data_IF_482457795398
#
_entry.id   IF_482457795398
#
_cell.length_a   1.000
_cell.length_b   1.000
_cell.length_c   1.000
_cell.angle_alpha   90.00
_cell.angle_beta   90.00
_cell.angle_gamma   90.00
#
_symmetry.space_group_name_H-M   'P 1'
#
loop_
_entity.id
_entity.type
_entity.pdbx_description
1 polymer ?
#
# COMPACT_ATOMS: atom_id res chain seq x y z
N UNK A 1 3.39 87.83 30.42
CA UNK A 1 4.53 86.76 30.48
C UNK A 1 4.73 85.64 30.17
N UNK A 2 4.53 85.76 29.08
CA UNK A 2 5.27 84.41 27.96
C UNK A 2 4.82 82.58 28.76
N UNK A 3 3.65 82.20 28.37
CA UNK A 3 4.11 80.81 28.43
C UNK A 3 3.98 80.25 26.72
N UNK A 4 5.17 79.03 27.15
CA UNK A 4 5.61 78.41 25.86
C UNK A 4 4.18 77.49 25.05
N UNK A 5 4.16 76.99 23.67
CA UNK A 5 3.32 75.93 23.16
C UNK A 5 3.93 74.96 23.59
N UNK A 6 3.11 73.88 23.72
CA UNK A 6 3.56 72.80 23.78
C UNK A 6 3.18 71.87 21.96
N UNK A 7 3.99 71.70 21.29
CA UNK A 7 4.31 71.20 20.22
C UNK A 7 3.29 69.57 20.32
N UNK A 8 2.24 69.26 19.66
CA UNK A 8 2.01 68.00 19.78
C UNK A 8 2.49 67.17 18.81
N UNK A 9 3.86 65.95 18.62
CA UNK A 9 4.25 64.96 17.97
C UNK A 9 2.71 63.88 17.93
N UNK A 10 2.47 63.61 16.63
CA UNK A 10 1.64 62.80 16.29
C UNK A 10 3.03 61.86 15.71
N UNK A 11 2.80 60.78 16.09
CA UNK A 11 3.45 59.34 15.50
C UNK A 11 2.39 58.53 15.21
N UNK A 12 2.85 58.64 13.82
CA UNK A 12 2.12 57.49 13.08
C UNK A 12 2.22 56.36 12.95
N UNK A 13 1.79 55.05 13.91
CA UNK A 13 2.55 53.94 13.71
C UNK A 13 1.78 53.50 12.51
N UNK A 14 2.72 52.90 11.40
CA UNK A 14 2.51 52.31 10.38
C UNK A 14 2.31 50.92 10.75
N UNK A 15 1.34 50.20 10.76
CA UNK A 15 0.87 48.71 10.88
C UNK A 15 1.14 48.02 9.82
N UNK A 16 2.51 47.28 9.29
CA UNK A 16 2.85 46.72 8.49
C UNK A 16 1.68 45.46 8.41
N UNK A 17 1.02 45.10 7.75
CA UNK A 17 0.60 44.08 7.49
C UNK A 17 1.47 43.06 6.64
N UNK A 18 2.11 42.12 7.82
CA UNK A 18 2.73 40.93 7.19
C UNK A 18 1.81 39.88 6.66
N UNK A 19 1.74 39.88 5.29
CA UNK A 19 0.77 38.51 4.56
C UNK A 19 2.10 37.16 5.22
N UNK A 20 1.24 35.93 5.64
CA UNK A 20 2.08 35.37 5.45
C UNK A 20 2.42 34.37 4.54
N UNK A 21 4.10 34.28 4.49
CA UNK A 21 4.18 33.54 3.26
C UNK A 21 4.14 31.91 3.19
N UNK A 22 3.05 31.74 2.32
CA UNK A 22 2.32 30.30 2.62
C UNK A 22 3.99 29.43 1.66
N UNK A 23 4.64 28.81 2.72
CA UNK A 23 5.44 27.86 2.39
C UNK A 23 5.10 26.64 1.65
N UNK A 24 5.06 26.75 -0.02
CA UNK A 24 4.97 25.89 -1.08
C UNK A 24 5.87 24.84 -0.46
N UNK A 25 5.41 23.60 0.14
CA UNK A 25 5.98 22.85 0.40
C UNK A 25 6.29 21.90 -1.29
N UNK A 26 7.70 21.97 -1.09
CA UNK A 26 8.54 21.71 -2.30
C UNK A 26 8.08 20.01 -2.52
N UNK A 27 7.47 19.12 -3.33
CA UNK A 27 6.79 17.96 -3.47
C UNK A 27 8.19 16.79 -3.26
N UNK A 28 7.62 15.89 -2.16
CA UNK A 28 8.87 15.39 -1.78
C UNK A 28 9.00 14.21 -3.37
N UNK A 29 10.62 13.81 -3.52
CA UNK A 29 11.08 13.86 -4.44
C UNK A 29 10.26 12.05 -4.93
N UNK A 30 9.90 11.95 -6.34
CA UNK A 30 9.71 10.36 -6.21
C UNK A 30 10.86 9.43 -6.56
N UNK A 31 10.64 8.24 -5.93
CA UNK A 31 11.13 7.20 -5.45
C UNK A 31 10.43 5.99 -6.08
N UNK A 32 11.40 5.70 -7.20
CA UNK A 32 11.54 4.38 -7.77
C UNK A 32 12.22 3.09 -7.18
N UNK A 33 11.67 1.91 -7.07
CA UNK A 33 12.03 0.28 -6.42
C UNK A 33 13.35 0.25 -7.41
N UNK A 34 14.67 0.25 -7.11
CA UNK A 34 16.01 -0.41 -7.90
C UNK A 34 15.88 -1.80 -7.95
N UNK A 35 15.48 -2.74 -8.42
CA UNK A 35 15.87 -4.24 -8.54
C UNK A 35 17.25 -4.74 -9.28
N UNK A 36 17.98 -3.98 -9.64
CA UNK A 36 19.03 -4.40 -10.13
C UNK A 36 19.94 -5.11 -9.48
N UNK A 37 20.16 -4.84 -8.17
CA UNK A 37 21.14 -4.93 -7.45
C UNK A 37 20.30 -7.02 -6.39
N UNK A 38 19.04 -6.66 -6.90
CA UNK A 38 18.17 -8.02 -6.24
C UNK A 38 19.11 -9.42 -6.56
N UNK A 39 19.05 -10.28 -6.06
CA UNK A 39 19.72 -11.83 -6.92
C UNK A 39 18.28 -12.32 -6.95
N UNK A 40 18.11 -13.32 -8.16
CA UNK A 40 17.30 -14.07 -8.09
C UNK A 40 17.28 -15.21 -7.76
N UNK A 41 16.12 -15.64 -7.52
CA UNK A 41 15.66 -16.82 -6.22
C UNK A 41 15.86 -16.70 -4.93
N UNK A 42 16.21 -15.93 -4.81
CA UNK A 42 16.20 -14.96 -3.00
C UNK A 42 15.28 -14.31 -2.91
N UNK A 43 14.97 -14.40 -1.32
CA UNK A 43 13.56 -13.33 -0.61
C UNK A 43 14.55 -11.59 -1.32
N UNK A 44 13.50 -10.42 -1.64
CA UNK A 44 13.64 -9.31 -2.30
C UNK A 44 13.94 -8.98 -0.73
N UNK A 45 15.43 -7.86 -0.79
CA UNK A 45 16.22 -7.29 0.22
C UNK A 45 15.57 -5.27 0.08
N UNK A 46 15.04 -5.36 -0.83
CA UNK A 46 14.04 -4.23 -1.37
C UNK A 46 13.08 -3.97 -0.31
N UNK A 47 12.23 -4.96 -0.25
CA UNK A 47 11.14 -5.33 0.63
C UNK A 47 11.65 -6.59 1.54
N UNK A 48 10.57 -5.96 2.80
CA UNK A 48 10.86 -6.74 4.16
C UNK A 48 9.20 -8.22 3.92
N UNK A 49 9.57 -9.23 3.19
CA UNK A 49 8.52 -10.23 3.27
C UNK A 49 8.16 -10.78 4.71
N UNK A 50 6.71 -10.66 5.22
CA UNK A 50 5.77 -10.71 6.76
C UNK A 50 5.26 -11.90 6.35
N UNK A 51 4.25 -11.95 5.41
CA UNK A 51 3.51 -12.99 5.44
C UNK A 51 4.08 -13.81 3.86
N UNK A 52 4.20 -15.00 3.76
CA UNK A 52 3.60 -15.63 2.69
C UNK A 52 5.54 -15.90 1.95
N UNK A 53 5.55 -16.66 0.62
CA UNK A 53 6.87 -17.00 0.06
C UNK A 53 7.18 -15.64 -0.92
N UNK A 54 8.09 -14.97 -0.86
CA UNK A 54 8.80 -13.65 -1.70
C UNK A 54 9.74 -14.04 -2.58
N UNK A 55 9.79 -13.76 -3.28
CA UNK A 55 11.65 -14.14 -3.99
C UNK A 55 11.60 -13.23 -5.50
N UNK A 56 12.92 -12.99 -5.87
CA UNK A 56 13.09 -12.31 -6.99
C UNK A 56 13.42 -13.18 -8.14
N UNK A 57 12.70 -12.95 -9.54
CA UNK A 57 12.59 -13.66 -10.47
C UNK A 57 13.19 -13.04 -12.17
N UNK A 58 13.49 -13.33 -12.81
CA UNK A 58 13.79 -13.54 -13.84
C UNK A 58 12.67 -13.73 -14.96
N UNK A 59 11.95 -12.41 -15.36
CA UNK A 59 10.99 -12.27 -16.49
C UNK A 59 11.14 -11.53 -17.32
N UNK A 60 11.11 -12.48 -18.60
CA UNK A 60 12.46 -11.91 -19.48
C UNK A 60 13.31 -10.96 -19.43
N UNK A 61 13.61 -9.58 -19.64
CA UNK A 61 14.79 -8.29 -19.27
C UNK A 61 14.83 -8.33 -18.24
N UNK A 62 13.56 -8.31 -17.36
CA UNK A 62 13.03 -7.30 -16.01
C UNK A 62 13.69 -8.73 -14.46
N UNK A 63 14.17 -7.81 -14.04
CA UNK A 63 14.00 -8.77 -12.26
C UNK A 63 12.51 -8.20 -11.98
N UNK A 64 11.84 -9.46 -11.13
CA UNK A 64 10.52 -8.84 -11.12
C UNK A 64 10.50 -9.74 -9.31
N UNK A 65 9.48 -8.90 -8.31
CA UNK A 65 9.45 -9.95 -7.13
C UNK A 65 7.91 -10.71 -7.80
N UNK A 66 8.40 -11.87 -7.26
CA UNK A 66 7.29 -13.06 -7.47
C UNK A 66 6.96 -13.17 -5.87
N UNK A 67 5.25 -13.60 -5.85
CA UNK A 67 4.82 -13.97 -5.03
C UNK A 67 4.09 -14.96 -5.29
N UNK A 68 4.85 -16.53 -4.33
CA UNK A 68 4.19 -17.63 -4.75
C UNK A 68 3.08 -18.31 -3.80
N UNK A 69 2.09 -18.09 -3.72
CA UNK A 69 0.92 -19.01 -3.08
C UNK A 69 0.98 -20.37 -3.11
N UNK A 70 1.75 -21.14 -4.44
CA UNK A 70 1.35 -22.75 -4.57
C UNK A 70 1.78 -23.57 -3.44
N UNK A 71 2.84 -23.18 -2.31
CA UNK A 71 3.13 -23.70 -1.76
C UNK A 71 1.88 -23.80 -0.49
N UNK A 72 1.52 -22.76 -0.38
CA UNK A 72 -0.15 -22.79 0.65
C UNK A 72 -0.75 -24.17 0.63
N UNK A 73 -1.16 -23.85 -0.98
CA UNK A 73 -2.34 -24.98 -1.48
C UNK A 73 -1.80 -26.31 -1.51
N UNK A 74 -0.48 -26.42 -1.55
CA UNK A 74 0.01 -28.22 -1.23
C UNK A 74 0.33 -28.21 0.22
N UNK A 75 0.57 -27.48 1.08
CA UNK A 75 0.47 -27.43 2.76
C UNK A 75 -0.37 -27.13 3.67
N UNK A 76 -1.86 -26.58 3.56
CA UNK A 76 -2.57 -26.13 4.14
C UNK A 76 -2.32 -26.27 5.73
N UNK A 77 -2.14 -27.80 6.00
CA UNK A 77 -1.86 -28.19 7.32
C UNK A 77 -0.47 -27.74 8.52
N UNK A 78 0.54 -28.26 7.74
CA UNK A 78 1.99 -27.55 8.39
C UNK A 78 2.33 -26.27 8.33
N UNK A 79 2.09 -25.25 7.67
CA UNK A 79 2.85 -24.02 7.37
C UNK A 79 1.76 -23.00 8.26
N UNK A 80 0.52 -23.15 8.95
CA UNK A 80 -0.29 -22.49 9.65
C UNK A 80 0.55 -21.84 11.08
N UNK A 81 1.05 -23.13 11.63
CA UNK A 81 1.99 -22.95 13.12
C UNK A 81 3.14 -21.26 12.56
N UNK A 82 3.82 -22.08 11.41
CA UNK A 82 5.20 -20.97 10.94
C UNK A 82 4.67 -19.82 10.52
N UNK A 83 3.11 -19.44 10.42
CA UNK A 83 2.84 -18.35 9.42
C UNK A 83 2.33 -17.94 10.73
N UNK A 84 2.04 -18.88 11.74
CA UNK A 84 1.32 -17.28 12.97
C UNK A 84 2.13 -16.97 13.63
N UNK A 85 3.23 -18.04 13.85
CA UNK A 85 4.72 -17.07 14.88
C UNK A 85 5.13 -16.32 14.09
N UNK A 86 5.14 -15.96 12.48
CA UNK A 86 5.46 -14.55 11.91
C UNK A 86 4.51 -13.63 12.18
N UNK A 87 3.15 -13.63 11.83
CA UNK A 87 2.19 -12.96 11.46
C UNK A 87 1.79 -12.39 13.09
N UNK A 88 2.55 -12.91 14.33
CA UNK A 88 1.96 -13.04 15.72
C UNK A 88 3.18 -11.70 16.16
N UNK A 89 4.63 -11.60 15.44
CA UNK A 89 5.35 -10.56 15.70
C UNK A 89 4.89 -9.59 15.17
N UNK A 90 4.01 -9.45 13.67
CA UNK A 90 4.01 -8.32 12.80
C UNK A 90 2.38 -7.92 13.34
N UNK A 91 1.44 -8.73 13.45
CA UNK A 91 0.04 -8.29 13.54
C UNK A 91 -0.14 -7.91 15.13
N UNK A 92 0.72 -8.55 15.98
CA UNK A 92 0.74 -8.46 17.59
C UNK A 92 -0.92 -8.99 18.21
N UNK A 93 -0.98 -10.13 17.62
CA UNK A 93 -1.97 -10.91 17.88
C UNK A 93 -1.81 -12.15 18.22
N UNK A 94 -2.40 -12.58 19.33
CA UNK A 94 -2.67 -13.64 19.85
C UNK A 94 -2.63 -15.19 18.79
N UNK A 95 -1.52 -16.16 19.17
CA UNK A 95 -1.44 -17.21 18.58
C UNK A 95 -3.10 -17.76 17.96
N UNK A 96 -3.90 -18.00 19.23
CA UNK A 96 -5.01 -18.54 18.95
C UNK A 96 -5.86 -18.08 18.45
N UNK A 97 -5.66 -16.16 18.20
CA UNK A 97 -6.78 -15.46 17.44
C UNK A 97 -6.49 -15.54 16.09
N UNK A 98 -5.58 -15.67 15.59
CA UNK A 98 -4.91 -15.77 14.59
C UNK A 98 -4.92 -17.13 13.99
N UNK A 99 -5.00 -18.10 13.96
CA UNK A 99 -5.02 -19.15 14.24
C UNK A 99 -6.78 -19.70 13.76
N UNK A 100 -7.38 -19.17 14.60
CA UNK A 100 -8.98 -19.77 14.64
C UNK A 100 -9.70 -18.66 13.60
N UNK A 101 -8.77 -17.62 13.21
CA UNK A 101 -9.05 -16.98 12.13
C UNK A 101 -8.78 -16.86 11.06
N UNK A 102 -7.74 -17.35 10.60
CA UNK A 102 -7.18 -18.25 9.57
C UNK A 102 -8.27 -19.42 9.07
N UNK A 103 -9.42 -19.04 8.91
CA UNK A 103 -10.13 -20.39 7.69
C UNK A 103 -8.96 -19.93 6.57
N UNK A 104 -9.93 -21.51 5.55
CA UNK A 104 -9.26 -21.55 4.50
C UNK A 104 -9.14 -20.34 3.42
N UNK A 105 -9.60 -19.18 3.69
CA UNK A 105 -9.62 -18.07 2.65
C UNK A 105 -9.14 -17.06 3.29
N UNK A 106 -8.33 -16.97 4.35
CA UNK A 106 -7.94 -15.74 5.31
C UNK A 106 -6.37 -15.75 5.13
N UNK A 107 -5.74 -16.46 3.92
CA UNK A 107 -4.18 -16.01 3.94
C UNK A 107 -3.67 -14.92 2.94
N UNK A 108 -2.87 -14.12 4.01
CA UNK A 108 -2.21 -12.81 2.81
C UNK A 108 -1.42 -12.68 3.13
N UNK A 109 -0.44 -12.97 1.94
CA UNK A 109 1.26 -12.61 1.42
C UNK A 109 1.35 -11.14 1.50
N UNK A 110 2.47 -10.71 2.46
CA UNK A 110 2.42 -9.64 2.49
C UNK A 110 3.91 -9.29 2.56
N UNK A 111 4.45 -8.12 2.08
CA UNK A 111 5.76 -7.87 2.17
C UNK A 111 5.85 -6.12 2.02
N UNK A 112 6.45 -5.78 3.17
CA UNK A 112 6.79 -4.34 3.82
C UNK A 112 7.70 -3.39 2.53
N UNK A 113 7.68 -2.48 1.98
CA UNK A 113 9.26 -1.53 1.62
C UNK A 113 9.89 -1.04 2.52
N UNK A 114 10.66 -1.09 2.13
CA UNK A 114 12.12 -1.21 3.32
C UNK A 114 12.23 0.19 2.85
N UNK A 115 12.59 0.98 4.48
CA UNK A 115 13.10 2.68 4.17
C UNK A 115 12.12 3.39 3.67
N UNK A 116 10.87 3.06 4.20
CA UNK A 116 9.44 3.91 3.99
C UNK A 116 8.84 3.44 5.86
N UNK A 117 8.93 3.98 6.35
CA UNK A 117 8.08 3.68 7.48
C UNK A 117 6.71 4.76 7.99
N UNK A 118 6.39 5.64 7.20
CA UNK A 118 5.45 6.23 7.38
C UNK A 118 5.24 6.93 5.87
N UNK A 119 4.15 6.61 5.15
CA UNK A 119 3.29 7.28 4.12
C UNK A 119 2.12 7.82 4.25
N UNK A 120 1.40 9.52 4.36
CA UNK A 120 0.24 9.79 4.37
C UNK A 120 -0.17 10.19 3.17
N UNK A 121 0.13 10.83 2.50
CA UNK A 121 0.14 11.52 1.13
C UNK A 121 0.56 11.28 0.32
N UNK A 122 0.28 11.28 -1.43
CA UNK A 122 0.84 10.96 -2.32
C UNK A 122 0.44 9.75 -3.13
N UNK A 123 0.74 9.30 -4.22
CA UNK A 123 0.76 8.24 -5.10
C UNK A 123 1.19 6.98 -4.73
N UNK A 124 1.10 5.45 -4.78
CA UNK A 124 2.04 4.36 -5.09
C UNK A 124 1.38 3.63 -6.81
N UNK A 125 2.41 3.63 -6.94
CA UNK A 125 1.62 2.87 -8.62
C UNK A 125 3.22 1.59 -8.22
N UNK A 126 2.63 0.82 -8.92
CA UNK A 126 3.47 -0.65 -9.55
C UNK A 126 2.43 -1.41 -11.18
N UNK A 127 3.79 -1.90 -11.78
CA UNK A 127 3.27 -2.95 -12.61
C UNK A 127 2.99 -4.37 -11.57
N UNK A 128 2.01 -5.67 -11.84
CA UNK A 128 1.70 -6.21 -11.79
C UNK A 128 1.08 -7.51 -12.90
N UNK A 129 1.44 -8.98 -12.65
CA UNK A 129 0.59 -9.79 -13.78
C UNK A 129 0.65 -10.75 -13.03
N UNK A 130 -0.88 -11.22 -13.11
CA UNK A 130 -1.49 -12.80 -12.48
C UNK A 130 -0.94 -13.49 -13.29
N UNK A 131 -0.25 -14.89 -12.36
CA UNK A 131 0.26 -15.88 -13.45
C UNK A 131 -0.40 -17.02 -13.32
N UNK A 132 -1.32 -17.32 -11.72
CA UNK A 132 -1.18 -18.87 -11.11
C UNK A 132 -2.53 -18.16 -9.99
N UNK A 133 -3.39 -19.42 -9.47
CA UNK A 133 -3.96 -19.53 -8.66
C UNK A 133 -5.59 -19.91 -9.06
N UNK A 134 -6.40 -21.07 -8.04
CA UNK A 134 -7.26 -21.68 -8.69
C UNK A 134 -8.58 -20.66 -7.64
N UNK A 135 -7.94 -20.51 -6.32
CA UNK A 135 -8.87 -20.14 -5.50
C UNK A 135 -8.92 -18.11 -5.48
N UNK A 136 -7.79 -17.76 -5.75
CA UNK A 136 -7.49 -16.24 -5.79
C UNK A 136 -6.21 -16.15 -6.82
N UNK A 137 -6.81 -15.07 -7.69
CA UNK A 137 -5.61 -14.11 -8.68
C UNK A 137 -5.31 -13.11 -8.20
N UNK A 138 -4.59 -12.83 -6.89
CA UNK A 138 -5.15 -11.46 -6.45
C UNK A 138 -3.59 -10.39 -6.43
N UNK A 139 -3.52 -9.04 -6.74
CA UNK A 139 -2.21 -8.07 -7.09
C UNK A 139 -2.83 -7.39 -6.41
N UNK A 140 -1.96 -6.70 -5.23
CA UNK A 140 -2.45 -5.82 -4.78
C UNK A 140 -1.54 -4.56 -3.88
N UNK A 141 -1.77 -3.35 -3.32
CA UNK A 141 -1.09 -2.70 -2.73
C UNK A 141 -1.22 -2.53 -1.42
N UNK A 142 -0.64 -2.71 -0.55
CA UNK A 142 -0.61 -2.86 0.85
C UNK A 142 -0.12 -1.24 1.62
N UNK A 143 -1.04 -0.53 2.27
CA UNK A 143 -0.87 0.50 3.00
C UNK A 143 -1.52 1.23 4.48
N UNK A 144 -0.86 1.91 4.47
CA UNK A 144 -1.43 2.58 6.15
C UNK A 144 -1.26 1.04 7.45
N UNK A 145 -0.03 0.31 6.94
CA UNK A 145 0.31 -0.69 7.89
C UNK A 145 0.75 -0.38 9.43
N UNK A 146 0.01 -0.49 9.93
CA UNK A 146 0.75 0.18 11.69
C UNK A 146 1.23 -0.83 12.49
N UNK A 147 2.05 -0.65 13.59
CA UNK A 147 2.66 -1.66 14.47
C UNK A 147 1.80 -2.63 15.19
N UNK A 148 0.64 -2.12 15.24
CA UNK A 148 -0.41 -3.52 15.77
C UNK A 148 -0.36 -4.52 14.95
N UNK A 149 -0.68 -4.81 13.80
CA UNK A 149 -0.35 -5.59 12.75
C UNK A 149 -2.20 -4.61 11.52
N UNK A 150 -2.59 -3.72 12.07
CA UNK A 150 -3.95 -2.91 11.36
C UNK A 150 -3.46 -2.87 10.11
N UNK A 151 -4.32 -2.89 8.29
CA UNK A 151 -3.74 -2.65 7.92
C UNK A 151 -4.72 -2.19 6.60
N UNK A 152 -4.57 -1.44 5.58
CA UNK A 152 -5.10 -1.09 3.97
C UNK A 152 -4.75 -2.06 2.75
N UNK A 153 -5.37 -2.71 2.29
CA UNK A 153 -5.48 -2.98 1.01
C UNK A 153 -6.51 -2.71 -0.31
N UNK A 154 -5.62 -2.00 -1.19
CA UNK A 154 -6.05 -2.09 -3.05
C UNK A 154 -5.50 -3.04 -3.73
N UNK A 155 -6.61 -3.24 -3.86
CA UNK A 155 -6.32 -5.02 -4.76
C UNK A 155 -7.14 -5.28 -5.96
N UNK A 156 -6.52 -5.58 -6.84
CA UNK A 156 -7.33 -6.76 -8.24
C UNK A 156 -7.28 -8.23 -7.83
N UNK A 157 -7.99 -8.83 -8.33
CA UNK A 157 -8.23 -10.43 -8.21
C UNK A 157 -9.01 -10.81 -9.51
N UNK A 158 -8.06 -11.09 -10.21
CA UNK A 158 -8.59 -11.52 -11.49
C UNK A 158 -9.40 -13.47 -11.30
N UNK A 159 -9.67 -13.74 -10.81
CA UNK A 159 -10.70 -14.59 -10.81
C UNK A 159 -11.62 -14.62 -10.24
N UNK A 160 -12.17 -13.27 -9.78
CA UNK A 160 -13.96 -12.54 -9.70
C UNK A 160 -13.64 -11.34 -9.85
N UNK A 161 -12.97 -10.46 -10.89
CA UNK A 161 -12.90 -9.54 -12.35
C UNK A 161 -13.37 -8.20 -11.04
N UNK A 162 -12.95 -8.55 -10.03
CA UNK A 162 -12.63 -6.77 -9.36
C UNK A 162 -11.84 -6.04 -8.70
N UNK A 163 -12.05 -4.64 -8.10
CA UNK A 163 -11.23 -4.25 -7.38
C UNK A 163 -12.05 -3.74 -6.06
N UNK A 164 -11.08 -4.09 -4.89
CA UNK A 164 -11.89 -3.96 -3.69
C UNK A 164 -10.83 -3.07 -2.74
N UNK A 165 -11.29 -1.87 -2.16
CA UNK A 165 -10.11 -1.75 -0.83
C UNK A 165 -11.02 -2.64 0.40
N UNK A 166 -9.98 -2.93 1.14
CA UNK A 166 -10.07 -3.65 2.38
C UNK A 166 -9.36 -3.09 3.47
N UNK A 167 -9.90 -2.83 4.08
CA UNK A 167 -9.44 -2.63 5.84
C UNK A 167 -9.07 -4.75 6.54
N UNK A 168 -7.64 -4.56 7.24
CA UNK A 168 -7.71 -5.47 8.19
C UNK A 168 -7.49 -5.19 9.78
N UNK A 169 -8.55 -4.87 10.27
CA UNK A 169 -8.40 -4.28 11.88
C UNK A 169 -8.92 -5.55 13.30
N UNK A 170 -7.69 -5.01 14.16
CA UNK A 170 -8.11 -6.50 15.24
C UNK A 170 -8.14 -7.54 14.87
N UNK A 171 -7.61 -8.18 13.75
CA UNK A 171 -7.46 -9.57 13.23
C UNK A 171 -8.33 -9.93 11.98
N UNK A 172 -9.50 -8.87 11.70
CA UNK A 172 -10.72 -8.99 11.41
C UNK A 172 -10.56 -8.31 9.73
N UNK A 173 -10.65 -9.05 8.70
CA UNK A 173 -10.26 -8.20 6.98
C UNK A 173 -12.12 -8.09 7.00
N UNK A 174 -11.91 -6.91 7.02
CA UNK A 174 -13.57 -6.40 5.99
C UNK A 174 -13.36 -5.61 4.82
N UNK A 175 -14.31 -5.74 3.99
CA UNK A 175 -14.46 -5.00 2.20
C UNK A 175 -15.02 -3.50 2.80
N UNK A 176 -14.15 -2.68 2.63
CA UNK A 176 -14.55 -0.85 3.25
C UNK A 176 -15.17 -0.96 1.50
N UNK A 177 -15.03 -0.94 0.60
CA UNK A 177 -15.20 -0.63 -0.81
C UNK A 177 -15.06 -1.29 -1.85
N UNK A 178 -16.59 -1.84 -3.32
CA UNK A 178 -15.59 -2.73 -4.17
C UNK A 178 -16.45 -1.32 -5.60
N UNK A 179 -14.79 -1.49 -6.52
CA UNK A 179 -15.12 -0.77 -7.35
C UNK A 179 -16.06 -1.06 -8.48
N UNK A 180 -16.97 -0.32 -9.04
CA UNK A 180 -18.14 -0.56 -9.89
C UNK A 180 -18.06 -1.91 -11.30
N UNK A 181 -19.01 -2.55 -11.26
CA UNK A 181 -19.31 -3.68 -12.16
C UNK A 181 -18.07 -4.95 -12.22
N UNK A 182 -17.68 -5.56 -12.90
CA UNK A 182 -16.90 -6.36 -13.31
C UNK A 182 -16.22 -6.69 -15.01
N UNK A 183 -16.88 -5.97 -15.74
CA UNK A 183 -16.70 -5.68 -17.22
C UNK A 183 -15.48 -5.23 -17.28
N UNK A 184 -15.39 -4.17 -16.96
CA UNK A 184 -13.78 -2.97 -17.43
C UNK A 184 -12.29 -3.64 -16.80
N UNK A 185 -13.17 -5.15 -16.33
CA UNK A 185 -12.13 -5.57 -14.82
C UNK A 185 -11.81 -6.83 -15.58
N UNK A 186 -12.17 -7.51 -16.86
CA UNK A 186 -11.58 -8.82 -17.55
C UNK A 186 -9.92 -8.70 -17.74
N UNK A 187 -9.16 -8.50 -17.16
CA UNK A 187 -7.87 -8.31 -17.38
C UNK A 187 -7.14 -9.70 -18.25
N UNK A 188 -5.88 -8.73 -19.26
CA UNK A 188 -5.33 -10.24 -20.18
C UNK A 188 -4.60 -10.67 -18.76
N UNK A 189 -4.38 -12.56 -18.72
CA UNK A 189 -3.94 -12.94 -18.44
C UNK A 189 -1.96 -12.94 -18.80
N UNK A 190 -1.42 -13.46 -18.04
CA UNK A 190 -0.25 -13.23 -18.60
C UNK A 190 0.66 -11.70 -18.96
N UNK A 191 0.15 -11.24 -18.54
CA UNK A 191 0.55 -9.46 -19.47
C UNK A 191 0.34 -8.31 -18.26
N UNK A 192 1.62 -7.71 -18.09
CA UNK A 192 1.71 -6.45 -17.63
C UNK A 192 0.24 -5.72 -17.40
N UNK A 193 0.20 -5.55 -16.09
CA UNK A 193 -0.83 -3.97 -16.20
C UNK A 193 -0.12 -3.21 -14.80
N UNK A 194 -0.67 -1.86 -15.17
CA UNK A 194 -0.55 -0.70 -14.07
C UNK A 194 -1.59 -0.82 -13.01
N UNK A 195 -0.47 -1.11 -11.76
CA UNK A 195 -1.85 -0.69 -10.11
C UNK A 195 -1.25 0.89 -9.75
N UNK A 196 -2.13 1.64 -9.32
CA UNK A 196 -2.15 2.60 -9.25
C UNK A 196 -2.87 3.14 -7.86
N UNK A 197 -2.63 3.70 -6.99
CA UNK A 197 -3.25 4.42 -5.78
C UNK A 197 -2.75 6.02 -5.63
N UNK A 198 -3.75 6.38 -5.04
CA UNK A 198 -3.45 7.78 -4.63
C UNK A 198 -3.94 8.03 -3.32
N UNK A 199 -3.67 8.87 -2.42
CA UNK A 199 -4.18 9.55 -1.28
C UNK A 199 -4.03 10.69 -1.22
N UNK A 200 -5.16 11.51 -0.95
CA UNK A 200 -5.16 13.32 -0.64
C UNK A 200 -5.78 13.69 0.94
N UNK A 201 -5.03 13.66 2.00
CA UNK A 201 -5.83 13.62 3.03
C UNK A 201 -6.52 12.38 3.55
N UNK A 202 -7.87 12.68 3.17
CA UNK A 202 -8.95 11.36 3.02
C UNK A 202 -9.46 10.63 1.97
N UNK A 203 -9.32 11.70 0.92
CA UNK A 203 -9.28 10.85 -0.18
C UNK A 203 -8.43 10.03 -0.63
N UNK A 204 -9.06 8.72 -1.32
CA UNK A 204 -8.29 7.57 -1.47
C UNK A 204 -9.34 7.56 -3.28
N UNK A 205 -8.22 7.17 -3.96
CA UNK A 205 -8.46 6.46 -5.01
C UNK A 205 -7.37 5.57 -5.60
N UNK A 206 -8.28 4.20 -6.43
CA UNK A 206 -7.06 3.22 -7.45
C UNK A 206 -7.52 3.34 -8.89
N UNK A 207 -6.58 3.27 -9.67
CA UNK A 207 -6.65 3.13 -11.13
C UNK A 207 -6.14 2.06 -11.75
N UNK A 208 -6.41 1.31 -12.42
CA UNK A 208 -5.85 0.28 -13.56
C UNK A 208 -5.75 1.13 -14.73
N UNK A 209 -4.45 0.13 -15.33
CA UNK A 209 -4.18 0.50 -16.60
C UNK A 209 -4.63 1.99 -17.23
N UNK A 210 -4.48 2.57 -15.80
CA UNK A 210 -4.79 4.53 -15.85
C UNK A 210 -6.34 5.24 -15.97
N UNK A 211 -7.23 3.84 -15.82
CA UNK A 211 -8.71 4.00 -15.30
C UNK A 211 -9.42 3.95 -13.72
N UNK A 212 -10.10 4.90 -13.80
CA UNK A 212 -10.08 5.30 -12.20
C UNK A 212 -11.21 4.09 -12.29
N UNK A 213 -10.57 3.05 -10.86
CA UNK A 213 -11.49 1.77 -10.63
C UNK A 213 -12.10 1.94 -9.54
N UNK A 214 -12.07 2.72 -8.47
CA UNK A 214 -12.56 2.96 -7.24
C UNK A 214 -12.09 4.02 -6.64
N UNK A 215 -13.11 4.63 -6.28
CA UNK A 215 -12.68 6.42 -5.21
C UNK A 215 -13.28 5.80 -3.83
N UNK A 216 -12.92 6.38 -3.02
CA UNK A 216 -13.92 6.12 -1.16
C UNK A 216 -13.04 7.74 -0.51
N UNK A 217 -13.80 7.81 0.47
CA UNK A 217 -13.22 9.40 1.62
C UNK A 217 -13.22 8.07 2.74
N UNK A 218 -12.12 8.01 3.17
CA UNK A 218 -11.48 7.25 4.49
C UNK A 218 -11.78 7.74 6.01
N UNK A 219 -12.34 7.08 6.76
CA UNK A 219 -12.94 7.97 7.74
C UNK A 219 -11.43 8.86 8.42
N UNK A 220 -10.33 8.42 8.04
CA UNK A 220 -8.99 9.07 9.07
C UNK A 220 -7.91 9.32 7.53
N UNK A 221 -7.13 9.99 8.02
CA UNK A 221 -6.17 9.81 7.22
C UNK A 221 -4.96 8.40 7.46
N UNK A 222 -4.50 8.41 6.05
CA UNK A 222 -3.35 7.22 6.46
C UNK A 222 -1.75 7.87 7.19
N UNK A 223 -1.58 6.93 7.64
CA UNK A 223 -0.07 7.06 8.33
C UNK A 223 0.67 5.82 8.53
N UNK A 224 2.14 4.97 8.05
CA UNK A 224 2.21 3.64 8.19
C UNK A 224 3.15 3.37 7.27
N UNK A 225 3.56 2.30 7.29
CA UNK A 225 4.68 1.05 6.19
C UNK A 225 3.44 0.94 5.10
N UNK A 226 3.85 1.20 3.80
CA UNK A 226 3.49 0.46 2.34
C UNK A 226 4.10 -0.86 2.09
N UNK A 227 3.44 -1.34 0.79
CA UNK A 227 4.42 -2.99 0.40
C UNK A 227 3.42 -3.45 -0.27
N UNK A 228 3.56 -4.81 -1.00
CA UNK A 228 2.83 -5.87 -1.89
C UNK A 228 1.91 -6.40 -0.89
N UNK A 229 0.81 -6.73 -1.84
CA UNK A 229 0.05 -7.50 -1.15
C UNK A 229 -0.66 -8.64 -2.11
N UNK A 230 -1.13 -10.06 -1.64
CA UNK A 230 -1.98 -10.58 -2.14
C UNK A 230 -2.80 -11.72 -1.54
N UNK A 231 -3.20 -12.77 -2.16
CA UNK A 231 -4.13 -13.96 -1.19
C UNK A 231 -3.95 -15.09 -1.79
N UNK A 232 -4.04 -15.73 -0.70
CA UNK A 232 -4.47 -17.27 -0.81
C UNK A 232 -3.18 -18.40 -1.34
N UNK A 233 -3.77 -19.14 -3.08
CA UNK A 233 -2.52 -20.11 -3.61
C UNK A 233 -2.42 -18.73 -4.71
N UNK A 234 -2.66 -17.37 -4.58
CA UNK A 234 -2.17 -16.71 -6.06
C UNK A 234 -0.45 -16.77 -6.15
N UNK A 235 -0.47 -16.70 -7.46
CA UNK A 235 1.39 -16.66 -8.12
C UNK A 235 1.06 -15.15 -8.95
N UNK A 236 1.68 -14.11 -8.13
CA UNK A 236 1.79 -12.77 -8.90
C UNK A 236 2.79 -12.10 -9.12
N UNK A 237 3.47 -11.28 -9.96
CA UNK A 237 4.85 -10.88 -10.25
C UNK A 237 4.68 -9.13 -9.95
N UNK A 238 5.79 -8.33 -9.91
CA UNK A 238 5.38 -7.21 -9.51
C UNK A 238 6.61 -6.61 -9.97
N UNK A 239 6.69 -4.91 -10.38
CA UNK A 239 7.96 -4.16 -11.02
C UNK A 239 7.25 -2.96 -11.22
N UNK A 240 8.65 -2.07 -11.19
CA UNK A 240 8.33 -0.73 -11.40
C UNK A 240 7.43 -0.22 -9.94
N UNK A 241 7.74 -0.72 -8.90
CA UNK A 241 7.15 0.01 -7.80
C UNK A 241 7.46 1.62 -7.57
N UNK A 242 6.61 2.65 -7.75
CA UNK A 242 7.20 3.75 -7.46
C UNK A 242 6.33 4.13 -6.36
N UNK A 243 6.84 5.51 -5.32
CA UNK A 243 6.62 5.79 -4.40
C UNK A 243 6.42 7.50 -4.82
N UNK A 244 5.54 8.27 -4.49
CA UNK A 244 5.54 9.53 -5.13
C UNK A 244 4.98 10.47 -3.69
N UNK A 245 5.43 10.98 -2.54
CA UNK A 245 4.62 11.28 -1.63
C UNK A 245 4.06 13.10 -2.06
N UNK A 246 3.26 13.62 -1.74
CA UNK A 246 2.57 14.68 -2.17
C UNK A 246 3.70 16.04 -1.24
#
# INVERSE_FOLDING_TARGET
MNGLSRRDLMIAAAAGAMTPLSATRLPAAESKVDLSNERVGQPPTTFQPIVGTWRVIQDGPDKVIMVDGQPWKANQNNRTALLAERARAFYNASQEDFIDNVKQFAYYPIATLNGVDNFSDGTISLKFKTIAGDLDRCSGILFNVKPNGDWLSTRYNDTEYNIILWTFRDGIRKMVKRGPGREPWHLARDQWHDLKMTVAGTDFKTYIDGQLALEYTLPEPVSGKIGLWSKTDSTSYFKDYVVQPA
#
